data_IF_763446679759
#
_entry.id   IF_763446679759
#
_cell.length_a   1.000
_cell.length_b   1.000
_cell.length_c   1.000
_cell.angle_alpha   90.00
_cell.angle_beta   90.00
_cell.angle_gamma   90.00
#
_symmetry.space_group_name_H-M   'P 1'
#
loop_
_entity.id
_entity.type
_entity.pdbx_description
1 polymer ?
#
# COMPACT_ATOMS: atom_id res chain seq x y z
N UNK A 1 -30.38 48.76 -11.89
CA UNK A 1 -29.19 48.95 -12.59
C UNK A 1 -28.55 47.77 -11.53
N UNK A 2 -27.22 47.02 -12.20
CA UNK A 2 -26.87 45.92 -11.34
C UNK A 2 -25.61 46.20 -10.45
N UNK A 3 -25.25 45.84 -9.47
CA UNK A 3 -24.30 46.09 -8.64
C UNK A 3 -23.10 44.79 -9.15
N UNK A 4 -22.19 45.17 -9.42
CA UNK A 4 -21.09 44.41 -9.73
C UNK A 4 -20.14 44.65 -8.84
N UNK A 5 -20.07 44.00 -7.44
CA UNK A 5 -18.72 43.77 -6.69
C UNK A 5 -17.70 42.54 -7.01
N UNK A 6 -16.56 42.77 -7.49
CA UNK A 6 -15.67 41.76 -7.69
C UNK A 6 -15.02 41.60 -6.33
N UNK A 7 -15.47 40.35 -5.81
CA UNK A 7 -14.24 39.76 -4.87
C UNK A 7 -13.21 38.91 -5.44
N UNK A 8 -11.78 39.47 -5.74
CA UNK A 8 -10.75 38.80 -6.14
C UNK A 8 -10.59 37.53 -5.22
N UNK A 9 -10.37 36.19 -5.61
CA UNK A 9 -10.04 35.00 -4.99
C UNK A 9 -8.23 34.99 -5.16
N UNK A 10 -7.54 35.43 -4.27
CA UNK A 10 -6.30 34.87 -4.55
C UNK A 10 -6.04 33.43 -4.75
N UNK A 11 -5.47 32.69 -5.97
CA UNK A 11 -5.20 31.64 -6.05
C UNK A 11 -4.17 31.24 -5.54
N UNK A 12 -4.13 30.38 -4.57
CA UNK A 12 -2.91 29.90 -4.30
C UNK A 12 -2.23 28.64 -4.84
N UNK A 13 -0.83 29.47 -5.74
CA UNK A 13 -0.27 29.12 -6.43
C UNK A 13 0.43 27.13 -6.14
N UNK A 14 -0.52 26.44 -6.35
CA UNK A 14 0.18 24.86 -6.31
C UNK A 14 1.82 24.93 -6.70
N UNK A 15 2.27 24.77 -5.90
CA UNK A 15 3.85 24.86 -5.90
C UNK A 15 3.63 23.35 -6.19
N UNK A 16 4.99 23.16 -7.76
CA UNK A 16 4.89 22.08 -8.67
C UNK A 16 5.30 20.78 -7.69
N UNK A 17 4.68 19.99 -7.17
CA UNK A 17 4.75 18.66 -6.31
C UNK A 17 6.20 18.24 -7.38
N UNK A 18 7.72 18.07 -6.26
CA UNK A 18 8.73 17.59 -7.27
C UNK A 18 8.35 16.32 -7.94
N UNK A 19 9.10 16.03 -9.20
CA UNK A 19 9.46 14.53 -9.70
C UNK A 19 9.13 13.50 -8.83
N UNK A 20 8.30 12.34 -8.72
CA UNK A 20 8.83 11.37 -7.85
C UNK A 20 9.90 10.53 -7.89
N UNK A 21 10.69 10.74 -6.75
CA UNK A 21 11.75 9.93 -6.82
C UNK A 21 11.89 8.58 -7.87
N UNK A 22 12.83 8.28 -8.62
CA UNK A 22 12.89 6.95 -9.28
C UNK A 22 12.73 5.73 -8.08
N UNK A 23 11.99 5.01 -8.80
CA UNK A 23 11.45 3.49 -7.93
C UNK A 23 12.96 3.10 -7.71
N UNK A 24 13.05 2.82 -5.58
CA UNK A 24 13.74 1.56 -5.20
C UNK A 24 14.49 0.67 -6.18
N UNK A 25 15.36 0.25 -6.57
CA UNK A 25 15.77 -1.11 -7.12
C UNK A 25 15.74 -2.46 -6.06
N UNK A 26 15.24 -3.36 -6.28
CA UNK A 26 15.26 -4.55 -5.65
C UNK A 26 16.99 -4.82 -4.89
N UNK A 27 16.56 -5.53 -3.86
CA UNK A 27 17.37 -5.61 -2.65
C UNK A 27 17.78 -7.03 -1.79
N UNK A 28 18.24 -7.39 -1.35
CA UNK A 28 18.71 -8.74 -1.11
C UNK A 28 17.21 -9.07 -0.46
N UNK A 29 16.46 -10.39 -0.12
CA UNK A 29 15.46 -10.61 0.70
C UNK A 29 15.61 -10.36 2.07
N UNK A 30 14.49 -9.68 2.40
CA UNK A 30 14.08 -9.71 3.70
C UNK A 30 13.77 -11.25 4.40
N UNK A 31 14.79 -11.06 5.91
CA UNK A 31 14.50 -12.27 6.79
C UNK A 31 13.49 -12.75 7.28
N UNK A 32 13.32 -14.05 7.65
CA UNK A 32 12.02 -14.32 8.37
C UNK A 32 11.96 -12.96 9.86
N UNK A 33 12.90 -13.04 10.23
CA UNK A 33 13.27 -12.45 11.83
C UNK A 33 13.04 -10.50 11.76
N UNK A 34 13.08 -10.18 10.26
CA UNK A 34 12.70 -8.93 9.92
C UNK A 34 11.06 -9.05 9.37
N UNK A 35 10.91 -9.86 9.06
CA UNK A 35 9.56 -10.29 8.56
C UNK A 35 8.66 -10.06 9.76
N UNK A 36 9.23 -10.91 10.65
CA UNK A 36 8.46 -10.77 12.17
C UNK A 36 8.65 -9.54 13.10
N UNK A 37 9.61 -9.01 12.48
CA UNK A 37 9.72 -7.52 13.35
C UNK A 37 8.75 -6.54 13.00
N UNK A 38 8.42 -6.20 11.55
CA UNK A 38 7.68 -5.73 10.54
C UNK A 38 6.39 -5.89 11.06
N UNK A 39 5.84 -7.38 11.17
CA UNK A 39 4.48 -8.03 11.60
C UNK A 39 4.28 -7.85 12.42
N UNK A 40 4.73 -7.67 13.56
CA UNK A 40 4.90 -7.31 15.08
C UNK A 40 3.85 -5.94 15.38
N UNK A 41 5.17 -5.09 14.53
CA UNK A 41 4.91 -3.68 14.75
C UNK A 41 3.19 -3.24 14.20
N UNK A 42 3.14 -3.61 13.24
CA UNK A 42 1.80 -3.84 12.11
C UNK A 42 0.34 -4.37 13.26
N UNK A 43 0.70 -5.66 13.56
CA UNK A 43 0.01 -6.08 14.91
C UNK A 43 -0.52 -5.16 16.23
N UNK A 44 0.92 -4.49 16.75
CA UNK A 44 0.45 -4.04 17.62
C UNK A 44 -0.38 -2.62 17.42
N UNK A 45 -0.14 -1.63 16.41
CA UNK A 45 -0.99 -0.79 15.62
C UNK A 45 -2.46 -1.06 15.24
N UNK A 46 -2.56 -2.56 14.77
CA UNK A 46 -3.91 -3.14 14.80
C UNK A 46 -4.69 -3.19 16.01
N UNK A 47 -3.91 -3.67 16.85
CA UNK A 47 -4.44 -3.97 18.57
C UNK A 47 -5.05 -2.90 19.25
N UNK A 48 -4.03 -1.70 18.85
CA UNK A 48 -4.42 -0.35 19.71
C UNK A 48 -5.53 0.07 18.56
N UNK A 49 -6.29 -0.22 17.73
CA UNK A 49 -7.50 -0.04 16.80
C UNK A 49 -8.50 -0.72 17.24
N UNK A 50 -8.54 -1.49 17.65
CA UNK A 50 -9.36 -3.11 17.60
C UNK A 50 -9.97 -3.37 16.53
N UNK A 51 -8.72 -3.28 15.51
CA UNK A 51 -9.37 -3.86 14.13
C UNK A 51 -8.98 -5.39 13.55
N UNK A 52 -9.46 -6.32 13.53
CA UNK A 52 -9.04 -7.55 13.51
C UNK A 52 -8.31 -7.55 11.57
N UNK A 53 -7.39 -8.37 11.75
CA UNK A 53 -6.31 -7.85 10.62
C UNK A 53 -5.99 -8.86 9.84
N UNK A 54 -4.89 -9.16 8.84
CA UNK A 54 -4.41 -9.88 8.17
C UNK A 54 -2.96 -9.22 7.38
N UNK A 55 -1.90 -9.47 8.20
CA UNK A 55 -0.72 -8.95 7.65
C UNK A 55 0.37 -10.10 6.69
N UNK A 56 0.53 -9.39 5.35
CA UNK A 56 1.44 -10.87 5.25
C UNK A 56 2.78 -10.01 4.15
N UNK A 57 3.78 -10.64 4.59
CA UNK A 57 5.29 -10.18 4.49
C UNK A 57 5.72 -10.98 3.22
N UNK A 58 5.93 -10.10 2.39
CA UNK A 58 7.02 -11.08 0.87
C UNK A 58 8.26 -9.95 0.93
N UNK A 59 8.86 -11.29 0.09
CA UNK A 59 10.53 -10.84 -0.59
C UNK A 59 10.02 -9.94 -1.51
N UNK A 60 11.71 -10.06 -2.02
CA UNK A 60 11.38 -8.94 -3.51
C UNK A 60 10.99 -9.67 -4.58
N UNK A 61 10.65 -10.79 -4.94
CA UNK A 61 9.99 -11.84 -5.86
C UNK A 61 8.61 -11.65 -5.44
N UNK A 62 7.88 -11.25 -4.30
CA UNK A 62 6.72 -11.67 -4.00
C UNK A 62 6.34 -12.92 -3.78
N UNK A 63 7.32 -13.88 -3.13
CA UNK A 63 6.98 -14.54 -2.37
C UNK A 63 6.99 -14.72 -0.81
N UNK A 64 5.80 -15.47 -0.27
CA UNK A 64 5.59 -15.34 0.79
C UNK A 64 6.48 -15.50 1.97
N UNK A 65 6.91 -14.87 2.88
CA UNK A 65 7.89 -14.50 4.08
C UNK A 65 7.17 -15.07 5.48
N UNK A 66 6.55 -14.12 5.78
CA UNK A 66 5.82 -14.38 6.98
C UNK A 66 3.93 -13.91 6.57
N UNK A 67 3.11 -14.40 7.73
CA UNK A 67 2.29 -14.54 7.55
C UNK A 67 1.42 -14.54 9.05
N UNK A 68 0.83 -13.54 9.01
CA UNK A 68 0.05 -13.60 10.22
C UNK A 68 -1.66 -13.12 10.60
N UNK A 69 -2.34 -13.61 11.14
CA UNK A 69 -3.96 -13.17 10.90
C UNK A 69 -4.49 -13.20 12.60
N UNK A 70 -5.27 -11.91 13.00
CA UNK A 70 -5.99 -11.55 13.71
C UNK A 70 -7.01 -12.73 13.79
N UNK A 71 -7.59 -13.22 15.43
CA UNK A 71 -8.88 -14.13 14.78
C UNK A 71 -10.47 -12.84 14.78
N UNK A 72 -10.82 -13.22 15.02
CA UNK A 72 -12.57 -12.15 14.13
C UNK A 72 -11.28 -11.75 12.55
N UNK A 73 -11.12 -11.78 12.16
CA UNK A 73 -10.29 -11.37 10.62
C UNK A 73 -11.63 -11.63 9.52
N UNK A 74 -11.60 -11.05 8.74
CA UNK A 74 -12.62 -11.27 7.69
C UNK A 74 -12.34 -12.24 6.53
N UNK A 75 -12.35 -13.49 6.32
CA UNK A 75 -11.58 -14.45 5.72
C UNK A 75 -11.12 -14.12 4.18
N UNK A 76 -11.38 -13.11 3.89
CA UNK A 76 -10.83 -12.70 2.13
C UNK A 76 -10.31 -11.79 2.64
N UNK A 77 -9.37 -11.74 3.82
CA UNK A 77 -8.41 -10.81 4.18
C UNK A 77 -7.05 -11.34 3.94
N UNK A 78 -6.91 -12.62 3.86
CA UNK A 78 -6.04 -13.74 3.88
C UNK A 78 -5.67 -13.26 2.44
N UNK A 79 -6.04 -13.37 1.26
CA UNK A 79 -5.81 -13.19 0.21
C UNK A 79 -5.14 -11.72 -0.19
N UNK A 80 -6.41 -11.23 0.28
CA UNK A 80 -6.03 -9.47 -0.16
C UNK A 80 -4.88 -9.07 0.46
N UNK A 81 -4.40 -9.32 1.39
CA UNK A 81 -3.20 -8.94 2.36
C UNK A 81 -2.17 -9.58 1.49
N UNK A 82 -2.07 -10.71 1.03
CA UNK A 82 -0.83 -10.70 0.27
C UNK A 82 -1.25 -10.64 -1.32
N UNK A 83 -1.70 -10.62 -1.64
CA UNK A 83 -2.13 -9.64 -2.92
C UNK A 83 -1.75 -8.09 -2.96
N UNK A 84 -2.00 -7.50 -2.07
CA UNK A 84 -1.48 -5.90 -1.43
C UNK A 84 0.03 -6.12 -1.46
N UNK A 85 0.67 -6.91 -0.67
CA UNK A 85 1.96 -7.19 -0.45
C UNK A 85 2.88 -7.29 -1.62
N UNK A 86 2.29 -8.38 -2.23
CA UNK A 86 2.75 -8.48 -4.22
C UNK A 86 2.83 -7.56 -4.99
N UNK A 87 1.54 -6.66 -4.76
CA UNK A 87 1.48 -5.77 -6.00
C UNK A 87 2.49 -4.48 -5.02
N UNK A 88 2.68 -4.19 -3.52
CA UNK A 88 3.63 -3.37 -3.73
C UNK A 88 4.97 -3.34 -4.01
N UNK A 89 5.65 -5.28 -3.79
CA UNK A 89 6.85 -5.08 -4.41
C UNK A 89 6.55 -5.55 -5.80
N UNK A 90 6.26 -5.98 -6.31
CA UNK A 90 6.35 -6.33 -7.97
C UNK A 90 6.24 -4.81 -8.85
N UNK A 91 5.10 -3.84 -8.33
CA UNK A 91 5.04 -2.73 -8.82
C UNK A 91 5.97 -1.41 -8.53
N UNK A 92 6.60 -1.86 -7.47
CA UNK A 92 7.61 -0.72 -6.66
C UNK A 92 7.33 0.33 -6.09
N UNK A 93 5.87 0.07 -5.88
CA UNK A 93 4.84 1.21 -5.35
C UNK A 93 3.51 1.07 -4.14
N UNK A 94 2.94 1.70 -3.55
CA UNK A 94 2.19 1.19 -2.56
C UNK A 94 0.78 1.03 -3.58
N UNK A 95 0.52 -0.30 -2.97
CA UNK A 95 -1.18 -0.68 -3.52
C UNK A 95 -2.46 0.30 -3.95
N UNK A 96 -2.13 1.56 -3.03
CA UNK A 96 -3.37 3.03 -2.61
C UNK A 96 -2.96 3.58 -4.08
N UNK A 97 -2.03 3.67 -5.17
CA UNK A 97 -1.79 3.72 -6.41
C UNK A 97 -2.38 3.38 -7.21
N UNK A 98 -2.72 2.02 -6.88
CA UNK A 98 -3.45 1.44 -8.21
C UNK A 98 -5.13 1.63 -7.82
N UNK A 99 -5.62 1.85 -6.20
CA UNK A 99 -6.99 1.84 -6.05
C UNK A 99 -7.30 3.62 -6.13
N UNK A 100 -6.31 4.52 -6.37
CA UNK A 100 -6.57 5.67 -6.70
C UNK A 100 -6.81 6.49 -8.32
N UNK A 101 -6.01 5.11 -8.83
CA UNK A 101 -6.03 5.34 -10.63
C UNK A 101 -7.48 4.28 -10.86
N UNK A 102 -7.99 3.31 -9.76
CA UNK A 102 -9.48 2.51 -10.65
C UNK A 102 -10.56 3.47 -9.98
N UNK A 103 -10.22 4.28 -9.24
CA UNK A 103 -11.29 5.40 -9.06
C UNK A 103 -11.12 6.49 -9.70
N UNK A 104 -9.87 6.99 -10.49
CA UNK A 104 -9.79 7.51 -11.43
C UNK A 104 -10.42 6.92 -12.67
N UNK A 105 -11.21 6.15 -12.54
CA UNK A 105 -11.38 5.43 -14.08
C UNK A 105 -10.50 4.89 -15.10
N UNK A 106 -9.13 5.07 -14.64
CA UNK A 106 -7.61 4.50 -15.43
C UNK A 106 -8.06 2.86 -15.09
N UNK A 107 -8.44 2.11 -15.75
CA UNK A 107 -8.59 0.55 -15.57
C UNK A 107 -7.48 -0.32 -16.49
N UNK A 108 -6.34 0.28 -16.87
CA UNK A 108 -5.47 -0.77 -17.81
C UNK A 108 -4.66 -1.50 -17.24
N UNK A 109 -4.35 -1.04 -15.84
CA UNK A 109 -3.53 -2.48 -15.69
C UNK A 109 -4.55 -3.50 -15.01
N UNK A 110 -5.56 -3.74 -15.06
CA UNK A 110 -6.64 -4.91 -15.07
C UNK A 110 -6.21 -5.57 -15.93
N UNK A 111 -5.46 -5.69 -17.42
CA UNK A 111 -5.19 -6.50 -18.66
C UNK A 111 -3.99 -6.69 -18.45
N UNK A 112 -3.14 -6.35 -17.28
CA UNK A 112 -1.61 -7.32 -16.95
C UNK A 112 -1.65 -8.21 -16.44
N UNK A 113 -1.09 -9.09 -17.05
CA UNK A 113 -0.69 -10.62 -16.44
C UNK A 113 -0.70 -10.81 -14.93
N UNK A 114 0.19 -10.04 -14.11
CA UNK A 114 -0.08 -9.46 -13.08
C UNK A 114 -0.83 -9.01 -12.87
N UNK A 115 -2.45 -8.89 -11.83
CA UNK A 115 -3.16 -8.07 -11.66
C UNK A 115 -2.54 -7.29 -10.62
N UNK A 116 -2.77 -6.02 -10.00
CA UNK A 116 -2.18 -5.28 -8.71
C UNK A 116 -3.92 -5.34 -7.99
N UNK A 117 -3.55 -6.08 -6.85
CA UNK A 117 -5.08 -5.55 -5.64
C UNK A 117 -4.91 -3.94 -5.83
N UNK A 118 -5.54 -3.25 -6.06
CA UNK A 118 -6.15 -1.96 -6.34
C UNK A 118 -7.17 -1.79 -5.03
N UNK A 119 -6.44 -1.93 -3.56
CA UNK A 119 -6.84 -1.69 -2.63
C UNK A 119 -5.90 -1.28 -1.74
N UNK A 120 -5.89 -0.16 -0.88
CA UNK A 120 -4.93 0.37 0.08
C UNK A 120 -4.36 -0.39 1.26
N UNK A 121 -2.79 -0.59 1.73
CA UNK A 121 -2.17 -1.24 2.75
C UNK A 121 -1.61 -2.00 2.26
N UNK A 122 -0.91 -1.89 0.85
CA UNK A 122 0.47 -2.64 0.85
C UNK A 122 1.31 -1.82 0.49
N UNK A 123 2.93 -1.68 1.41
CA UNK A 123 3.43 -0.52 1.21
C UNK A 123 5.09 -1.77 0.93
N UNK A 124 5.82 -1.17 -0.13
CA UNK A 124 7.27 -1.70 0.00
C UNK A 124 7.92 -1.41 1.22
N UNK A 125 9.29 -2.71 1.82
CA UNK A 125 9.57 -2.24 2.57
C UNK A 125 11.22 -2.44 2.13
N UNK A 126 11.61 -0.83 2.16
CA UNK A 126 12.80 -0.34 1.87
C UNK A 126 14.05 0.02 2.97
N UNK A 127 15.05 -0.76 2.51
CA UNK A 127 16.43 -0.37 3.34
C UNK A 127 17.59 -0.02 2.55
N UNK A 128 18.39 0.81 3.22
CA UNK A 128 19.64 1.57 2.41
C UNK A 128 19.15 1.41 1.02
N UNK A 129 17.99 2.10 0.48
CA UNK A 129 17.17 2.56 -0.63
C UNK A 129 16.97 1.58 -1.58
N UNK A 130 16.88 0.39 -1.20
CA UNK A 130 16.62 -1.22 -1.73
C UNK A 130 15.72 -1.52 -1.13
N UNK A 131 14.24 -2.32 -2.06
CA UNK A 131 13.33 -2.42 -1.98
C UNK A 131 13.50 -3.82 -1.24
N UNK A 132 13.73 -4.50 -0.24
CA UNK A 132 13.76 -5.99 0.46
C UNK A 132 12.37 -6.61 0.61
N UNK A 133 11.53 -5.92 0.13
CA UNK A 133 10.27 -7.05 0.80
C UNK A 133 9.12 -6.35 0.73
N UNK A 134 7.74 -6.35 1.11
CA UNK A 134 6.45 -5.47 1.04
C UNK A 134 5.63 -5.86 2.18
N UNK A 135 4.95 -5.35 3.06
CA UNK A 135 3.87 -5.69 3.45
C UNK A 135 2.71 -5.44 3.34
N UNK A 136 1.54 -6.36 3.38
CA UNK A 136 0.17 -6.32 3.21
C UNK A 136 -0.49 -6.63 3.87
N UNK A 137 -1.34 -5.41 4.37
CA UNK A 137 -2.37 -5.31 5.59
C UNK A 137 -3.70 -5.55 4.70
N UNK A 138 -4.89 -5.88 5.71
CA UNK A 138 -6.32 -6.30 5.20
C UNK A 138 -7.63 -6.64 6.44
N UNK A 139 -8.22 -6.15 6.38
CA UNK A 139 -9.16 -6.72 7.84
C UNK A 139 -10.37 -6.18 7.53
N UNK A 140 -11.18 -6.60 8.93
CA UNK A 140 -12.56 -5.60 8.63
C UNK A 140 -12.89 -4.14 9.48
N UNK A 141 -12.11 -3.06 9.44
CA UNK A 141 -12.24 -2.13 10.15
C UNK A 141 -12.13 -1.02 9.04
N UNK A 142 -13.11 -0.01 8.55
CA UNK A 142 -12.82 0.87 7.66
C UNK A 142 -11.59 1.61 7.57
N UNK A 143 -10.79 1.66 6.59
CA UNK A 143 -9.87 1.94 6.72
C UNK A 143 -9.37 3.29 6.86
#
# INVERSE_FOLDING_TARGET
>A
MASALALGGSALAQQPVPPPAPPADYGPPITNEQAKTVAAAALAEAKKKNSPMAFAIVGPAGELVYFEKMDGTQLASVEIAQGKARTAVLFRRPSKVFADQYAAGNRAFTTFPEKPVASEGGVPIIVNGKIIGAIGASGGGTD
#
